data_IF_762560789531
#
_entry.id   IF_762560789531
#
_cell.length_a   1.000
_cell.length_b   1.000
_cell.length_c   1.000
_cell.angle_alpha   90.00
_cell.angle_beta   90.00
_cell.angle_gamma   90.00
#
_symmetry.space_group_name_H-M   'P 1'
#
loop_
_entity.id
_entity.type
_entity.pdbx_description
1 polymer ?
#
# COMPACT_ATOMS: atom_id res chain seq x y z
N UNK A 1 -3.97 34.34 -4.89
CA UNK A 1 -3.33 33.30 -3.45
C UNK A 1 -3.40 34.20 -2.44
N UNK A 2 -4.24 34.70 -1.62
CA UNK A 2 -3.99 35.36 -0.60
C UNK A 2 -3.00 34.96 0.17
N UNK A 3 -2.10 35.20 1.01
CA UNK A 3 -1.42 34.49 2.08
C UNK A 3 -2.61 35.12 3.69
N UNK A 4 -2.54 34.58 4.37
CA UNK A 4 -3.60 34.82 5.36
C UNK A 4 -2.04 34.83 6.49
N UNK A 5 -1.81 36.32 6.52
CA UNK A 5 -1.00 36.69 7.57
C UNK A 5 -1.55 36.29 8.69
N UNK A 6 -1.28 35.09 9.95
CA UNK A 6 -1.58 35.40 10.97
C UNK A 6 -1.01 36.36 11.74
N UNK A 7 -1.60 37.08 11.96
CA UNK A 7 -1.77 38.43 12.72
C UNK A 7 -0.86 37.51 14.40
N UNK A 8 0.26 38.03 14.34
CA UNK A 8 0.80 37.10 15.66
C UNK A 8 0.65 38.70 16.81
N UNK A 9 -0.70 38.40 17.52
CA UNK A 9 -0.61 39.20 18.44
C UNK A 9 0.34 39.51 19.41
N UNK A 10 0.45 41.09 19.82
CA UNK A 10 1.39 41.62 20.45
C UNK A 10 1.65 41.15 22.05
N UNK A 11 2.50 41.46 23.03
CA UNK A 11 2.32 41.45 24.74
C UNK A 11 1.22 41.96 25.12
N UNK A 12 1.04 42.92 24.62
CA UNK A 12 0.00 44.08 25.04
C UNK A 12 -1.50 43.40 25.11
N UNK A 13 -1.66 42.85 23.78
CA UNK A 13 -3.15 41.92 23.23
C UNK A 13 -3.32 41.24 24.32
N UNK A 14 -2.55 40.23 24.68
CA UNK A 14 -2.48 39.02 25.31
C UNK A 14 -2.94 39.49 26.91
N UNK A 15 -2.01 40.52 27.08
CA UNK A 15 -2.27 41.73 28.65
C UNK A 15 -3.02 41.98 28.80
N UNK A 16 -4.19 42.27 28.48
CA UNK A 16 -5.23 42.64 28.22
C UNK A 16 -6.35 41.47 28.02
N UNK A 17 -6.43 40.74 27.06
CA UNK A 17 -7.26 39.42 26.81
C UNK A 17 -7.25 38.97 28.20
N UNK A 18 -5.68 38.16 29.22
CA UNK A 18 -5.85 37.96 30.39
C UNK A 18 -6.34 38.75 31.44
N UNK A 19 -6.39 40.34 31.49
CA UNK A 19 -7.67 40.80 32.35
C UNK A 19 -8.77 41.04 32.10
N UNK A 20 -9.49 40.71 30.76
CA UNK A 20 -10.94 40.18 30.80
C UNK A 20 -10.88 38.90 30.99
N UNK A 21 -10.08 37.71 30.75
CA UNK A 21 -10.71 36.78 31.47
C UNK A 21 -10.46 36.67 33.15
N UNK A 22 -9.43 36.61 33.24
CA UNK A 22 -9.81 37.57 34.73
C UNK A 22 -10.66 38.27 35.36
N UNK A 23 -11.34 39.00 35.02
CA UNK A 23 -12.97 40.23 35.00
C UNK A 23 -13.38 39.04 34.86
N UNK A 24 -13.88 38.07 34.54
CA UNK A 24 -14.90 37.26 34.41
C UNK A 24 -15.13 35.37 35.06
N UNK A 25 -13.79 36.13 35.72
CA UNK A 25 -12.97 34.48 36.94
C UNK A 25 -12.69 33.64 36.34
N UNK A 26 -12.35 33.33 34.64
CA UNK A 26 -11.68 32.25 33.80
C UNK A 26 -10.43 32.46 33.97
N UNK A 27 -9.95 31.45 35.06
CA UNK A 27 -8.34 31.99 35.71
C UNK A 27 -7.22 30.97 34.80
N UNK A 28 -8.22 29.78 34.37
CA UNK A 28 -7.10 28.99 33.84
C UNK A 28 -6.52 29.65 32.06
N UNK A 29 -8.33 30.66 31.74
CA UNK A 29 -7.60 31.62 30.21
C UNK A 29 -6.86 32.63 30.35
N UNK A 30 -6.89 33.40 31.72
CA UNK A 30 -6.60 34.47 32.47
C UNK A 30 -4.86 34.02 32.49
N UNK A 31 -4.31 33.26 32.76
CA UNK A 31 -3.02 32.77 33.62
C UNK A 31 -2.45 32.40 31.97
N UNK A 32 -2.98 31.56 31.19
CA UNK A 32 -2.75 31.39 29.74
C UNK A 32 -2.22 32.48 28.74
N UNK A 33 -3.20 32.98 28.94
CA UNK A 33 -3.21 34.77 27.91
C UNK A 33 -1.83 35.59 28.94
N UNK A 34 -1.78 35.68 30.49
CA UNK A 34 -0.57 35.92 30.76
C UNK A 34 0.55 35.72 30.74
N UNK A 35 0.94 34.21 30.55
CA UNK A 35 2.04 33.35 29.91
C UNK A 35 2.55 34.10 28.70
N UNK A 36 1.74 34.30 27.89
CA UNK A 36 2.06 34.48 26.48
C UNK A 36 2.26 35.98 26.47
N UNK A 37 1.79 36.68 27.51
CA UNK A 37 2.34 38.05 27.50
C UNK A 37 4.02 38.00 28.23
N UNK A 38 4.24 36.86 29.08
CA UNK A 38 5.19 37.33 29.39
C UNK A 38 6.03 37.03 28.83
N UNK A 39 6.25 35.75 28.23
CA UNK A 39 7.34 35.16 27.10
C UNK A 39 7.41 36.10 25.87
N UNK A 40 6.81 36.78 25.56
CA UNK A 40 7.18 37.89 24.38
C UNK A 40 7.63 39.51 25.10
N UNK A 41 7.33 39.37 26.58
CA UNK A 41 7.88 40.74 27.20
C UNK A 41 8.27 40.32 28.59
N UNK A 42 9.24 39.60 28.85
CA UNK A 42 9.36 39.09 30.01
C UNK A 42 10.42 40.26 31.03
N UNK A 43 10.23 40.93 30.51
CA UNK A 43 10.92 42.59 31.71
C UNK A 43 9.85 43.34 32.39
N UNK A 44 9.05 42.82 31.74
CA UNK A 44 7.41 43.79 32.34
C UNK A 44 6.66 43.42 33.67
N UNK A 45 7.36 44.03 34.12
CA UNK A 45 6.92 43.72 36.01
C UNK A 45 5.26 43.58 35.92
N UNK A 46 4.10 44.81 35.86
CA UNK A 46 2.58 44.67 35.60
C UNK A 46 2.36 43.42 35.39
N UNK A 47 3.03 42.58 34.02
CA UNK A 47 2.78 41.53 33.46
C UNK A 47 2.84 40.32 34.22
N UNK A 48 4.18 40.03 35.22
CA UNK A 48 4.46 39.06 36.29
C UNK A 48 3.32 39.44 37.78
N UNK A 49 2.92 40.72 38.12
CA UNK A 49 1.82 40.92 39.15
C UNK A 49 0.90 40.46 38.77
N UNK A 50 0.12 40.53 37.45
CA UNK A 50 -1.19 39.93 36.60
C UNK A 50 -1.08 38.58 36.75
N UNK A 51 0.10 37.96 36.60
CA UNK A 51 0.32 36.46 36.88
C UNK A 51 0.17 35.64 38.31
N UNK A 52 1.17 36.59 38.99
CA UNK A 52 1.05 36.25 40.03
C UNK A 52 -0.41 35.78 40.86
N UNK A 53 -1.27 37.06 40.63
CA UNK A 53 -2.67 37.35 41.28
C UNK A 53 -3.56 36.19 40.89
N UNK A 54 -3.53 36.10 39.18
CA UNK A 54 -4.48 35.14 38.81
C UNK A 54 -4.08 33.80 38.84
N UNK A 55 -2.63 33.38 38.99
CA UNK A 55 -1.90 32.14 39.14
C UNK A 55 -2.28 31.59 40.79
N UNK A 56 -1.99 32.83 41.59
CA UNK A 56 -2.35 32.40 43.06
C UNK A 56 -3.87 32.18 42.96
N UNK A 57 -4.61 32.78 42.71
CA UNK A 57 -6.37 32.72 42.76
C UNK A 57 -6.57 31.21 42.25
N UNK A 58 -5.95 30.75 41.13
CA UNK A 58 -6.19 29.65 40.06
C UNK A 58 -5.66 28.46 41.16
N UNK A 59 -4.73 28.15 41.55
CA UNK A 59 -4.40 27.77 42.50
C UNK A 59 -4.79 27.26 44.05
N UNK A 60 -5.17 28.38 44.40
CA UNK A 60 -6.41 28.50 45.75
C UNK A 60 -7.84 27.32 45.37
N UNK A 61 -7.92 28.42 44.09
CA UNK A 61 -9.41 27.61 43.86
C UNK A 61 -9.25 26.29 43.40
N UNK A 62 -7.91 25.80 42.90
CA UNK A 62 -7.76 24.22 42.64
C UNK A 62 -7.81 23.45 43.58
N UNK A 63 -6.77 23.72 44.43
CA UNK A 63 -6.29 22.91 45.92
C UNK A 63 -7.27 23.10 46.59
N UNK A 64 -8.08 24.07 46.61
CA UNK A 64 -9.50 24.07 47.90
C UNK A 64 -10.62 23.02 47.04
N UNK A 65 -10.86 23.02 45.93
CA UNK A 65 -11.40 21.99 45.15
C UNK A 65 -11.29 20.88 45.33
N UNK A 66 -9.93 20.34 45.62
CA UNK A 66 -9.59 19.22 45.71
C UNK A 66 -9.58 19.06 47.29
N UNK A 67 -9.24 19.75 48.59
CA UNK A 67 -9.83 19.54 49.94
C UNK A 67 -11.29 19.26 49.92
N UNK A 68 -12.60 20.33 49.35
CA UNK A 68 -13.66 19.67 49.09
C UNK A 68 -14.10 18.44 48.60
N UNK A 69 -13.22 18.08 48.17
CA UNK A 69 -13.73 16.69 47.22
C UNK A 69 -13.05 15.39 48.39
N UNK A 70 -12.97 15.73 49.54
CA UNK A 70 -12.05 14.85 50.63
C UNK A 70 -13.41 14.06 51.03
N UNK A 71 -13.07 12.16 51.11
CA UNK A 71 -14.03 11.34 51.20
C UNK A 71 -15.06 10.65 50.18
N UNK A 72 -14.10 11.35 49.10
CA UNK A 72 -14.80 10.95 47.68
C UNK A 72 -12.70 10.74 47.04
N UNK A 73 -12.53 9.29 46.98
CA UNK A 73 -10.96 9.61 46.47
C UNK A 73 -10.68 9.56 44.94
N UNK A 74 -12.06 9.06 44.34
CA UNK A 74 -11.77 9.22 42.80
C UNK A 74 -12.25 10.80 42.39
N UNK A 75 -12.75 11.29 42.86
CA UNK A 75 -12.69 13.16 42.96
C UNK A 75 -11.71 13.54 42.98
N UNK A 76 -10.93 13.44 44.53
CA UNK A 76 -9.93 14.26 45.05
C UNK A 76 -8.52 13.69 44.23
N UNK A 77 -8.48 12.69 43.94
CA UNK A 77 -6.96 12.40 42.53
C UNK A 77 -7.22 13.09 41.40
N UNK A 78 -7.74 13.15 41.12
CA UNK A 78 -8.51 13.66 39.65
C UNK A 78 -8.40 15.43 39.79
N UNK A 79 -8.88 15.96 40.80
CA UNK A 79 -8.96 17.08 40.99
C UNK A 79 -7.14 17.66 41.42
N UNK A 80 -6.33 16.87 42.54
CA UNK A 80 -5.17 16.98 42.75
C UNK A 80 -4.36 17.43 41.58
N UNK A 81 -4.60 15.96 40.34
CA UNK A 81 -3.67 15.36 39.52
C UNK A 81 -3.57 16.92 38.22
N UNK A 82 -4.80 17.53 38.39
CA UNK A 82 -5.10 18.75 37.84
C UNK A 82 -4.67 20.24 38.30
N UNK A 83 -4.61 20.35 39.52
CA UNK A 83 -4.19 21.44 40.85
C UNK A 83 -2.61 20.77 40.14
N UNK A 84 -1.62 20.14 40.38
CA UNK A 84 -0.48 19.40 39.90
C UNK A 84 0.04 20.48 38.76
N UNK A 85 -0.60 20.01 38.00
CA UNK A 85 -0.89 19.65 36.38
C UNK A 85 -0.33 21.60 36.12
N UNK A 86 -1.33 22.37 37.15
CA UNK A 86 -1.27 23.79 36.91
C UNK A 86 -0.58 24.44 37.59
N UNK A 87 0.09 23.94 38.68
CA UNK A 87 1.30 24.42 39.63
C UNK A 87 2.43 23.94 38.82
N UNK A 88 2.86 22.89 38.40
CA UNK A 88 3.68 22.75 37.47
C UNK A 88 4.05 23.54 36.52
N UNK A 89 2.87 24.43 35.63
CA UNK A 89 2.68 24.87 34.17
C UNK A 89 2.88 26.57 35.10
N UNK A 90 3.02 26.59 35.97
CA UNK A 90 2.63 28.46 36.52
C UNK A 90 4.38 28.18 37.21
N UNK A 91 5.19 27.27 38.12
CA UNK A 91 5.95 27.60 38.26
C UNK A 91 7.54 28.47 37.64
N UNK A 92 7.86 28.35 36.79
CA UNK A 92 8.18 29.33 36.07
C UNK A 92 8.22 31.07 36.35
N UNK A 93 6.78 31.14 36.60
CA UNK A 93 6.33 32.52 36.25
C UNK A 93 5.91 33.17 37.24
N UNK A 94 5.60 32.30 38.39
CA UNK A 94 5.47 33.09 39.99
C UNK A 94 6.06 31.72 41.23
N UNK A 95 6.14 32.53 42.22
CA UNK A 95 5.93 31.48 43.37
C UNK A 95 4.98 30.82 43.89
N UNK A 96 5.39 29.32 43.72
CA UNK A 96 4.62 28.04 43.72
C UNK A 96 5.00 27.50 45.43
N UNK A 97 6.14 27.73 46.18
CA UNK A 97 6.49 27.12 46.96
C UNK A 97 5.22 26.58 48.31
N UNK A 98 3.96 27.38 48.17
CA UNK A 98 3.27 27.04 49.38
C UNK A 98 2.62 25.98 48.82
N UNK A 99 2.28 25.24 47.83
CA UNK A 99 1.80 24.26 47.61
C UNK A 99 2.47 23.24 47.40
N UNK A 100 4.17 23.21 47.40
CA UNK A 100 4.79 22.18 46.96
C UNK A 100 5.11 20.89 48.02
N UNK A 101 4.73 19.99 48.09
CA UNK A 101 4.82 19.10 48.92
C UNK A 101 3.74 18.97 49.87
N UNK A 102 2.99 20.08 50.13
CA UNK A 102 1.96 20.40 50.89
C UNK A 102 1.06 19.30 51.22
N UNK A 103 0.29 18.49 50.15
CA UNK A 103 -0.83 17.55 49.92
C UNK A 103 -0.40 16.33 49.56
N UNK A 104 1.11 16.04 49.34
CA UNK A 104 1.23 14.92 49.00
C UNK A 104 0.95 13.69 49.56
N UNK A 105 1.28 14.14 51.54
CA UNK A 105 1.12 12.32 52.11
C UNK A 105 -0.64 12.09 51.85
N UNK A 106 -1.60 13.41 51.73
CA UNK A 106 -2.88 13.13 51.78
C UNK A 106 -2.97 12.52 50.11
N UNK A 107 -3.11 12.81 49.21
CA UNK A 107 -2.82 12.43 47.91
C UNK A 107 -2.53 10.99 47.87
N UNK A 108 -1.50 10.63 48.59
CA UNK A 108 -0.36 9.23 48.52
C UNK A 108 -1.52 8.28 49.08
N UNK A 109 -2.34 8.72 50.21
CA UNK A 109 -3.24 8.08 51.23
C UNK A 109 -4.21 7.76 50.46
N UNK A 110 -5.03 8.42 49.62
CA UNK A 110 -6.33 8.37 49.18
C UNK A 110 -5.65 7.51 47.74
N UNK A 111 -4.72 7.88 47.10
CA UNK A 111 -4.36 6.78 45.56
C UNK A 111 -4.11 5.84 46.52
N UNK A 112 -3.91 5.63 47.22
CA UNK A 112 -3.53 4.22 47.75
C UNK A 112 -4.75 2.92 47.55
N UNK A 113 -5.76 3.82 48.47
CA UNK A 113 -7.62 3.71 49.01
C UNK A 113 -7.66 3.37 47.48
N UNK A 114 -7.81 4.26 46.61
CA UNK A 114 -8.31 4.42 45.20
C UNK A 114 -7.99 2.87 44.20
N UNK A 115 -6.87 2.81 44.16
CA UNK A 115 -6.35 1.34 43.64
C UNK A 115 -6.31 0.50 44.32
N UNK A 116 -6.44 0.21 45.20
CA UNK A 116 -7.09 -1.02 46.18
C UNK A 116 -8.15 -1.48 45.41
N UNK A 117 -9.03 0.03 46.01
CA UNK A 117 -10.50 -0.67 45.23
C UNK A 117 -10.42 -1.16 44.10
N UNK A 118 -9.84 -0.22 42.96
CA UNK A 118 -10.00 -0.57 41.83
C UNK A 118 -9.30 -2.18 41.23
N UNK A 119 -8.33 -2.41 41.78
CA UNK A 119 -7.38 -3.52 41.91
C UNK A 119 -8.58 -4.74 42.00
N UNK A 120 -9.02 -4.91 43.12
CA UNK A 120 -9.86 -5.84 43.52
C UNK A 120 -11.41 -5.98 42.22
N UNK A 121 -11.81 -4.85 42.24
CA UNK A 121 -12.58 -4.80 41.10
C UNK A 121 -11.98 -5.42 39.51
N UNK A 122 -11.47 -5.33 39.41
CA UNK A 122 -10.42 -5.83 38.46
C UNK A 122 -10.28 -7.37 38.76
N UNK A 123 -10.25 -7.30 39.48
CA UNK A 123 -9.57 -9.00 39.73
C UNK A 123 -10.63 -9.80 39.92
N UNK A 124 -12.25 -8.86 40.46
CA UNK A 124 -13.61 -10.02 40.40
C UNK A 124 -13.56 -9.83 38.54
N UNK A 125 -13.59 -9.04 37.99
CA UNK A 125 -14.11 -8.51 36.94
C UNK A 125 -13.53 -9.77 35.71
N UNK A 126 -12.02 -10.06 36.10
CA UNK A 126 -11.12 -11.00 35.22
C UNK A 126 -11.87 -12.58 35.77
N UNK A 127 -12.54 -12.88 36.74
CA UNK A 127 -12.94 -14.21 37.28
C UNK A 127 -14.27 -14.40 36.83
N UNK A 128 -15.32 -13.41 36.81
CA UNK A 128 -16.42 -13.32 36.06
C UNK A 128 -16.06 -13.10 34.78
N UNK A 129 -15.03 -13.21 33.89
CA UNK A 129 -14.50 -13.07 32.20
C UNK A 129 -15.49 -11.68 32.20
N UNK A 130 -15.74 -10.42 32.43
CA UNK A 130 -16.04 -9.17 32.34
C UNK A 130 -14.71 -8.44 31.94
N UNK A 131 -13.93 -8.91 30.73
CA UNK A 131 -12.51 -8.53 30.33
C UNK A 131 -12.76 -7.13 29.92
N UNK A 132 -13.72 -6.59 29.40
CA UNK A 132 -14.13 -4.90 28.61
C UNK A 132 -13.61 -4.32 29.78
N UNK A 133 -14.66 -4.61 30.85
CA UNK A 133 -14.67 -3.66 31.97
C UNK A 133 -13.27 -3.76 33.45
N UNK A 134 -12.68 -4.89 33.34
CA UNK A 134 -11.29 -4.82 33.91
C UNK A 134 -10.29 -4.42 33.15
N UNK A 135 -10.36 -4.29 31.56
CA UNK A 135 -9.44 -3.51 30.99
C UNK A 135 -9.43 -2.13 31.18
N UNK A 136 -10.73 -1.28 30.82
CA UNK A 136 -11.16 0.01 30.61
C UNK A 136 -10.17 0.24 32.25
N UNK A 137 -10.45 -0.37 33.31
CA UNK A 137 -10.24 -0.14 35.18
C UNK A 137 -8.91 -0.53 34.77
N UNK A 138 -8.12 -0.89 34.72
CA UNK A 138 -6.95 -1.69 34.80
C UNK A 138 -6.04 -0.73 33.92
N UNK A 139 -6.36 0.17 32.58
CA UNK A 139 -5.71 1.17 32.11
C UNK A 139 -5.76 2.59 32.93
N UNK A 140 -6.79 2.92 33.68
CA UNK A 140 -6.92 3.68 34.95
C UNK A 140 -5.58 3.49 35.74
N UNK A 141 -5.68 2.57 36.67
CA UNK A 141 -5.00 2.10 37.47
C UNK A 141 -3.60 2.50 36.56
N UNK A 142 -2.96 1.51 35.48
CA UNK A 142 -1.92 1.87 35.19
C UNK A 142 -1.62 3.40 34.77
N UNK A 143 -2.29 4.08 35.01
CA UNK A 143 -2.49 5.23 34.22
C UNK A 143 -2.14 6.49 35.30
N UNK A 144 -2.66 5.81 36.47
CA UNK A 144 -2.44 6.53 37.75
C UNK A 144 -0.94 6.07 38.49
N UNK A 145 -0.84 4.76 38.37
CA UNK A 145 0.85 4.44 38.86
C UNK A 145 0.94 3.00 37.85
N UNK A 146 2.49 3.22 37.50
CA UNK A 146 2.59 2.37 35.89
C UNK A 146 2.99 0.97 36.59
N UNK A 147 3.15 1.05 37.98
CA UNK A 147 4.37 -0.14 38.66
C UNK A 147 3.17 -0.62 39.55
N UNK A 148 1.93 -0.40 39.50
CA UNK A 148 1.32 -1.12 41.05
C UNK A 148 0.64 -2.39 40.74
N UNK A 149 1.61 -2.90 41.63
CA UNK A 149 1.79 -4.05 41.66
C UNK A 149 1.45 -5.32 40.28
N UNK A 150 0.73 -5.99 39.80
CA UNK A 150 0.64 -6.87 38.62
C UNK A 150 -0.26 -6.34 37.61
N UNK A 151 -0.51 -4.98 37.80
CA UNK A 151 -1.50 -4.15 37.06
C UNK A 151 -0.80 -4.51 35.12
N UNK A 152 0.19 -4.52 34.77
CA UNK A 152 0.69 -4.43 33.43
C UNK A 152 0.18 -6.22 33.07
N UNK A 153 0.47 -7.11 33.86
CA UNK A 153 0.33 -8.72 33.10
C UNK A 153 -1.72 -8.51 33.18
N UNK A 154 -1.88 -8.35 34.35
CA UNK A 154 -3.63 -8.24 33.97
C UNK A 154 -4.10 -7.69 33.20
N UNK A 155 -3.70 -6.50 33.00
CA UNK A 155 -4.04 -5.87 31.84
C UNK A 155 -3.90 -6.47 30.47
N UNK A 156 -2.42 -7.03 30.12
CA UNK A 156 -2.39 -8.55 28.99
C UNK A 156 -3.11 -9.43 29.41
N UNK A 157 -3.34 -9.99 30.31
CA UNK A 157 -4.10 -10.93 30.72
C UNK A 157 -5.47 -10.68 29.81
N UNK A 158 -6.36 -9.52 30.22
CA UNK A 158 -7.35 -9.39 29.92
C UNK A 158 -7.90 -8.77 28.63
N UNK A 159 -6.87 -8.49 27.74
CA UNK A 159 -6.97 -8.20 26.69
C UNK A 159 -6.78 -9.55 25.71
N UNK A 160 -5.54 -10.60 26.01
CA UNK A 160 -5.59 -11.05 25.44
C UNK A 160 -6.46 -13.10 25.56
N UNK A 161 -6.92 -13.10 26.54
CA UNK A 161 -7.93 -14.18 27.40
C UNK A 161 -9.24 -14.04 26.38
N UNK A 162 -9.67 -12.82 25.84
CA UNK A 162 -10.77 -13.26 24.88
C UNK A 162 -10.58 -13.72 23.57
N UNK A 163 -9.54 -12.92 23.12
CA UNK A 163 -8.98 -12.96 22.04
C UNK A 163 -8.77 -14.51 21.62
N UNK A 164 -7.64 -14.91 22.71
CA UNK A 164 -7.61 -16.99 22.93
C UNK A 164 -8.86 -17.53 22.93
N UNK A 165 -9.87 -17.23 23.53
CA UNK A 165 -11.13 -18.20 23.65
C UNK A 165 -11.90 -17.91 21.85
N UNK A 166 -11.98 -16.67 21.26
CA UNK A 166 -12.82 -16.59 19.86
C UNK A 166 -11.83 -17.18 18.93
N UNK A 167 -10.40 -17.11 19.37
CA UNK A 167 -9.51 -18.32 18.50
C UNK A 167 -9.76 -19.30 18.19
N UNK A 168 -9.73 -20.16 19.26
CA UNK A 168 -10.55 -21.10 19.31
C UNK A 168 -11.67 -22.24 19.18
N UNK A 169 -12.43 -20.74 19.36
CA UNK A 169 -14.04 -20.97 18.39
C UNK A 169 -13.63 -21.07 17.33
N UNK A 170 -13.18 -20.14 16.60
CA UNK A 170 -12.87 -20.37 15.12
C UNK A 170 -12.19 -21.06 14.46
N UNK A 171 -10.79 -22.19 15.50
CA UNK A 171 -10.32 -23.30 15.20
C UNK A 171 -11.29 -24.51 15.49
N UNK A 172 -12.32 -24.90 16.46
CA UNK A 172 -13.06 -25.51 15.78
C UNK A 172 -14.01 -25.51 14.79
N UNK A 173 -14.20 -24.07 14.85
CA UNK A 173 -15.12 -24.33 13.39
C UNK A 173 -14.35 -24.80 12.06
N UNK A 174 -12.73 -24.86 12.33
CA UNK A 174 -12.00 -24.90 10.99
C UNK A 174 -11.98 -23.91 9.95
N UNK A 175 -12.39 -22.08 10.70
CA UNK A 175 -11.98 -20.97 10.70
C UNK A 175 -10.67 -20.46 10.23
N UNK A 176 -9.59 -21.55 9.90
CA UNK A 176 -8.40 -21.16 10.34
C UNK A 176 -7.78 -19.90 9.84
N UNK A 177 -8.03 -19.02 8.43
CA UNK A 177 -7.74 -17.64 8.10
C UNK A 177 -8.34 -16.56 8.78
N UNK A 178 -9.16 -16.99 9.51
CA UNK A 178 -10.36 -16.21 10.56
C UNK A 178 -9.59 -16.09 11.98
N UNK A 179 -8.96 -17.32 12.12
CA UNK A 179 -8.02 -17.29 13.26
C UNK A 179 -7.32 -16.68 13.09
N UNK A 180 -6.03 -17.02 12.06
CA UNK A 180 -4.88 -16.19 12.02
C UNK A 180 -5.10 -14.53 11.38
N UNK A 181 -6.21 -13.96 10.68
CA UNK A 181 -6.63 -12.62 11.08
C UNK A 181 -6.93 -12.00 12.23
N UNK A 182 -7.68 -12.57 13.23
CA UNK A 182 -8.14 -12.12 14.77
C UNK A 182 -6.87 -12.38 15.45
N UNK A 183 -5.57 -13.03 15.42
CA UNK A 183 -5.03 -12.71 16.08
C UNK A 183 -3.73 -11.76 15.74
N UNK A 184 -3.76 -11.40 14.55
CA UNK A 184 -2.39 -10.32 14.06
C UNK A 184 -2.16 -9.11 14.92
N UNK A 185 -3.79 -8.45 15.40
CA UNK A 185 -3.18 -7.44 16.13
C UNK A 185 -2.90 -7.49 17.03
N UNK A 186 -3.02 -8.46 18.42
CA UNK A 186 -2.63 -8.93 19.51
C UNK A 186 -1.44 -9.18 19.15
N UNK A 187 -0.42 -10.05 18.54
CA UNK A 187 0.54 -10.58 18.29
C UNK A 187 1.20 -9.59 17.88
N UNK A 188 0.97 -8.43 17.02
CA UNK A 188 1.61 -7.60 16.66
C UNK A 188 2.40 -6.05 18.37
N UNK A 189 1.12 -6.08 19.12
CA UNK A 189 1.13 -5.85 20.35
C UNK A 189 1.93 -6.32 21.27
N UNK A 190 1.72 -7.93 21.64
CA UNK A 190 2.46 -8.38 22.12
C UNK A 190 3.16 -9.84 21.51
N UNK A 191 4.32 -9.54 21.27
CA UNK A 191 4.91 -10.22 20.03
C UNK A 191 5.55 -11.87 21.10
N UNK A 192 5.70 -11.51 22.34
CA UNK A 192 6.27 -12.85 23.05
C UNK A 192 4.38 -13.72 23.74
N UNK A 193 3.58 -13.18 22.95
CA UNK A 193 2.73 -14.25 23.48
C UNK A 193 2.18 -15.82 23.01
N UNK A 194 3.00 -16.88 23.60
CA UNK A 194 3.34 -18.02 22.95
C UNK A 194 2.20 -18.77 22.74
N UNK A 195 0.66 -18.46 23.76
CA UNK A 195 -0.54 -18.95 23.77
C UNK A 195 -1.16 -18.68 22.29
N UNK A 196 -1.33 -17.04 22.34
CA UNK A 196 -1.28 -16.78 20.51
C UNK A 196 -0.81 -17.60 19.57
N UNK A 197 0.28 -17.68 19.31
CA UNK A 197 1.29 -17.99 18.53
C UNK A 197 0.96 -19.60 18.29
N UNK A 198 1.14 -20.28 19.22
CA UNK A 198 0.54 -21.96 19.21
C UNK A 198 -0.99 -21.87 18.31
N UNK A 199 -1.40 -21.13 18.47
CA UNK A 199 -3.01 -21.58 18.10
C UNK A 199 -2.76 -20.95 16.36
N UNK A 200 -2.16 -19.64 16.12
CA UNK A 200 -2.22 -18.94 14.98
C UNK A 200 -1.14 -20.43 13.98
N UNK A 201 0.06 -21.08 14.94
CA UNK A 201 0.54 -22.07 13.99
C UNK A 201 -0.01 -23.34 14.09
N UNK A 202 -1.40 -23.90 14.77
CA UNK A 202 -1.93 -25.00 14.62
C UNK A 202 -3.11 -24.75 13.58
N UNK A 203 -3.41 -22.99 13.35
CA UNK A 203 -4.32 -22.69 12.32
C UNK A 203 -3.62 -23.08 11.20
N UNK A 204 -2.54 -22.29 10.54
CA UNK A 204 -1.84 -22.48 9.54
C UNK A 204 -1.45 -23.32 9.18
N UNK A 205 -0.97 -24.34 9.96
CA UNK A 205 -0.86 -25.93 9.60
C UNK A 205 -2.16 -26.69 9.56
N UNK A 206 -3.02 -26.44 9.42
CA UNK A 206 -4.70 -27.29 9.63
C UNK A 206 -4.91 -26.68 8.45
N UNK A 207 -5.08 -25.22 7.72
CA UNK A 207 -5.69 -24.58 7.10
C UNK A 207 -4.29 -24.67 5.38
N UNK A 208 -3.43 -25.31 5.82
CA UNK A 208 -2.59 -24.86 5.12
C UNK A 208 -2.60 -25.85 3.76
N UNK A 209 -3.11 -24.88 2.34
CA UNK A 209 -3.16 -25.86 1.04
C UNK A 209 -2.11 -25.97 0.49
N UNK A 210 -1.74 -27.08 -0.44
CA UNK A 210 -0.75 -27.51 -0.75
C UNK A 210 -0.56 -27.09 -2.55
N UNK A 211 -0.73 -26.44 -2.70
CA UNK A 211 -0.73 -26.44 -4.43
C UNK A 211 0.09 -27.11 -5.15
N UNK A 212 -0.10 -27.97 -6.12
CA UNK A 212 0.84 -28.78 -6.96
C UNK A 212 0.69 -27.86 -8.18
N UNK A 213 1.93 -27.58 -8.71
CA UNK A 213 1.92 -26.73 -10.23
C UNK A 213 2.65 -27.59 -11.44
N UNK A 214 1.39 -28.46 -12.15
CA UNK A 214 1.97 -29.27 -13.25
C UNK A 214 2.00 -28.55 -14.75
N UNK A 215 2.75 -28.89 -15.29
CA UNK A 215 2.98 -29.04 -16.84
C UNK A 215 2.31 -29.71 -17.68
N UNK A 216 2.09 -29.78 -18.99
CA UNK A 216 1.14 -30.21 -19.73
C UNK A 216 2.24 -30.78 -20.89
N UNK A 217 2.66 -32.21 -20.70
CA UNK A 217 3.88 -32.73 -22.04
C UNK A 217 3.24 -32.56 -23.22
N UNK A 218 1.78 -32.55 -23.49
CA UNK A 218 1.45 -33.06 -25.02
C UNK A 218 1.29 -31.17 -25.52
N UNK A 219 2.02 -30.06 -24.60
CA UNK A 219 2.44 -28.82 -25.51
C UNK A 219 3.77 -28.83 -26.72
N UNK A 220 3.46 -28.44 -27.59
CA UNK A 220 5.06 -27.97 -27.97
C UNK A 220 5.04 -27.07 -28.65
N UNK A 221 5.98 -26.30 -29.05
CA UNK A 221 6.34 -25.30 -30.38
C UNK A 221 6.56 -24.31 -29.41
N UNK A 222 5.49 -23.18 -29.55
CA UNK A 222 5.73 -21.58 -28.89
C UNK A 222 4.97 -21.86 -27.50
N UNK A 223 3.76 -22.68 -27.72
CA UNK A 223 3.06 -22.96 -26.55
C UNK A 223 3.25 -23.56 -24.93
N UNK A 224 4.15 -24.67 -25.78
CA UNK A 224 4.74 -24.85 -24.17
C UNK A 224 5.97 -23.89 -23.84
N UNK A 225 6.60 -23.59 -24.79
CA UNK A 225 8.05 -22.19 -24.28
C UNK A 225 6.88 -21.45 -23.56
N UNK A 226 6.09 -20.56 -23.95
CA UNK A 226 5.09 -19.68 -23.54
C UNK A 226 4.67 -19.89 -21.78
N UNK A 227 3.92 -21.22 -21.89
CA UNK A 227 3.08 -22.01 -20.57
C UNK A 227 4.70 -21.73 -19.58
N UNK A 228 5.64 -22.71 -20.06
CA UNK A 228 6.84 -22.78 -19.15
C UNK A 228 6.85 -21.27 -18.46
N UNK A 229 7.41 -20.19 -18.85
CA UNK A 229 7.53 -18.87 -18.63
C UNK A 229 6.57 -18.28 -17.64
N UNK A 230 4.89 -18.75 -18.18
CA UNK A 230 4.17 -17.82 -17.44
C UNK A 230 3.74 -18.60 -16.09
N UNK A 231 4.21 -19.68 -16.16
CA UNK A 231 4.14 -20.89 -14.94
C UNK A 231 5.15 -19.94 -14.08
N UNK A 232 5.99 -19.89 -14.32
CA UNK A 232 7.18 -19.36 -13.35
C UNK A 232 7.10 -18.05 -13.39
N UNK A 233 6.48 -16.92 -14.14
CA UNK A 233 5.81 -15.53 -13.74
C UNK A 233 4.41 -15.92 -12.65
N UNK A 234 3.58 -17.01 -12.44
CA UNK A 234 2.67 -17.05 -11.96
C UNK A 234 2.79 -17.52 -10.69
N UNK A 235 4.17 -18.66 -10.21
CA UNK A 235 5.08 -18.97 -9.24
C UNK A 235 5.47 -17.86 -8.48
N UNK A 236 6.04 -16.80 -9.05
CA UNK A 236 6.69 -15.89 -8.26
C UNK A 236 6.27 -14.93 -8.09
N UNK A 237 4.62 -14.58 -8.69
CA UNK A 237 3.54 -13.50 -7.74
C UNK A 237 3.02 -13.99 -6.68
N UNK A 238 2.77 -15.37 -7.13
CA UNK A 238 1.77 -15.92 -6.13
C UNK A 238 3.12 -16.07 -4.36
N UNK A 239 3.97 -16.49 -4.78
CA UNK A 239 5.08 -16.38 -3.65
C UNK A 239 5.59 -15.09 -3.26
N UNK A 240 5.69 -14.10 -4.02
CA UNK A 240 5.44 -12.70 -3.22
C UNK A 240 4.42 -11.99 -2.45
N UNK A 241 3.61 -12.64 -1.97
CA UNK A 241 2.15 -12.45 -1.85
C UNK A 241 2.27 -13.11 -0.29
N UNK A 242 3.13 -14.05 0.11
CA UNK A 242 3.53 -14.83 1.33
C UNK A 242 2.11 -15.39 2.19
N UNK A 243 1.47 -15.74 1.00
CA UNK A 243 0.00 -16.62 2.08
C UNK A 243 0.49 -17.55 2.94
N UNK A 244 0.47 -17.26 4.43
CA UNK A 244 0.91 -18.29 5.07
C UNK A 244 0.33 -19.73 5.13
N UNK A 245 -0.98 -19.61 4.15
CA UNK A 245 -1.51 -20.60 3.96
C UNK A 245 -1.35 -21.49 2.28
N UNK A 246 -0.92 -20.93 1.89
CA UNK A 246 -0.70 -21.33 0.39
C UNK A 246 0.74 -21.67 0.71
N UNK A 247 1.17 -23.64 0.03
CA UNK A 247 2.76 -23.64 0.17
C UNK A 247 2.43 -24.50 -1.43
N UNK A 248 3.31 -23.69 -2.17
CA UNK A 248 3.37 -24.03 -3.50
C UNK A 248 4.51 -25.67 -3.65
N UNK A 249 3.91 -26.56 -4.59
CA UNK A 249 5.06 -27.41 -4.81
C UNK A 249 5.14 -27.35 -6.46
N UNK A 250 6.21 -27.80 -6.96
CA UNK A 250 6.61 -27.25 -8.35
C UNK A 250 6.53 -28.66 -8.82
N UNK A 251 5.81 -29.80 -9.44
CA UNK A 251 5.52 -30.70 -10.10
C UNK A 251 5.99 -30.81 -11.52
N UNK A 252 6.55 -29.55 -11.88
CA UNK A 252 6.90 -29.47 -13.44
C UNK A 252 8.07 -30.56 -13.88
N UNK A 253 8.83 -31.11 -12.84
CA UNK A 253 9.88 -32.28 -13.34
C UNK A 253 9.26 -33.74 -12.26
N UNK A 254 8.48 -33.26 -12.16
CA UNK A 254 7.98 -35.19 -10.88
C UNK A 254 9.02 -36.35 -11.25
N UNK A 255 9.42 -36.22 -12.67
CA UNK A 255 9.75 -37.82 -12.59
C UNK A 255 11.41 -37.78 -12.48
N UNK A 256 12.03 -36.46 -12.43
CA UNK A 256 13.17 -36.34 -12.09
C UNK A 256 13.32 -36.39 -10.52
N UNK A 257 12.13 -35.64 -9.85
CA UNK A 257 12.33 -35.95 -7.93
C UNK A 257 11.90 -37.60 -7.84
N UNK A 258 10.67 -37.95 -8.14
CA UNK A 258 11.15 -39.93 -8.13
C UNK A 258 11.94 -40.17 -8.44
N UNK A 259 12.70 -40.08 -9.20
CA UNK A 259 14.00 -40.48 -9.01
C UNK A 259 14.99 -40.52 -8.08
N UNK A 260 14.72 -39.65 -7.64
CA UNK A 260 16.27 -38.90 -6.56
C UNK A 260 15.69 -39.40 -5.54
N UNK A 261 14.41 -39.44 -5.23
CA UNK A 261 13.78 -40.33 -4.08
C UNK A 261 13.86 -41.69 -4.27
N UNK A 262 13.75 -42.33 -5.31
CA UNK A 262 13.89 -43.87 -5.64
C UNK A 262 15.66 -43.89 -4.87
N UNK A 263 16.62 -43.26 -5.57
CA UNK A 263 17.65 -43.50 -5.71
C UNK A 263 18.74 -43.56 -3.94
N UNK A 264 17.65 -42.15 -3.29
CA UNK A 264 17.77 -41.68 -1.69
C UNK A 264 17.39 -42.91 -1.27
N UNK A 265 16.32 -43.68 -1.09
CA UNK A 265 16.06 -45.18 -0.62
C UNK A 265 16.44 -46.06 -0.83
N UNK A 266 17.00 -46.60 -2.15
CA UNK A 266 18.13 -47.38 -2.24
C UNK A 266 18.77 -46.95 -1.99
N UNK A 267 19.47 -46.43 -1.28
CA UNK A 267 20.83 -45.92 -0.65
C UNK A 267 20.94 -45.99 1.01
N UNK A 268 19.88 -46.76 1.75
CA UNK A 268 19.90 -47.38 3.00
C UNK A 268 19.07 -46.61 3.34
N UNK A 269 17.96 -47.48 4.20
CA UNK A 269 17.31 -47.99 5.26
C UNK A 269 15.50 -47.83 5.54
N UNK A 270 15.01 -48.76 6.26
CA UNK A 270 13.63 -49.13 6.29
C UNK A 270 12.88 -47.90 6.57
N UNK A 271 12.45 -46.95 6.08
CA UNK A 271 11.38 -46.28 6.71
C UNK A 271 10.44 -45.97 5.30
N UNK A 272 10.03 -47.10 4.74
CA UNK A 272 8.73 -47.39 3.45
C UNK A 272 8.01 -46.48 4.10
N UNK A 273 7.27 -46.04 5.51
CA UNK A 273 5.94 -45.29 5.61
C UNK A 273 6.17 -43.63 5.67
N UNK A 274 7.68 -43.31 5.62
CA UNK A 274 8.03 -41.56 5.58
C UNK A 274 7.85 -40.90 4.84
N UNK A 275 7.97 -41.54 3.06
CA UNK A 275 8.28 -40.49 2.20
C UNK A 275 6.76 -40.26 1.26
N UNK A 276 5.89 -41.21 1.49
CA UNK A 276 4.74 -40.74 0.78
C UNK A 276 3.57 -39.30 1.29
N UNK A 277 3.58 -39.35 2.66
CA UNK A 277 2.70 -38.46 3.21
C UNK A 277 3.29 -37.03 2.81
N UNK A 278 4.51 -36.24 2.73
CA UNK A 278 5.29 -35.50 2.66
C UNK A 278 5.31 -34.34 1.54
N UNK A 279 4.42 -35.06 0.81
CA UNK A 279 4.66 -34.42 -0.76
C UNK A 279 3.49 -34.40 -1.09
N UNK A 280 2.04 -34.89 -0.76
CA UNK A 280 0.84 -34.74 -1.31
C UNK A 280 -0.06 -33.07 -1.63
N UNK A 281 0.33 -33.45 -2.63
CA UNK A 281 -0.71 -31.08 -3.01
C UNK A 281 -1.76 -31.89 -2.93
N UNK A 282 -2.92 -30.91 -2.38
CA UNK A 282 -4.51 -30.63 -2.16
C UNK A 282 -4.76 -30.75 -3.70
N UNK A 283 -4.20 -30.07 -4.06
CA UNK A 283 -4.80 -29.64 -5.62
C UNK A 283 -4.01 -29.56 -6.69
N UNK A 284 -3.62 -29.66 -8.18
CA UNK A 284 -2.69 -29.25 -9.33
C UNK A 284 -3.69 -28.54 -10.16
N UNK A 285 -2.77 -27.33 -9.93
CA UNK A 285 -2.59 -26.17 -10.71
C UNK A 285 -2.24 -26.30 -12.16
N UNK A 286 -3.24 -26.17 -13.22
CA UNK A 286 -2.81 -26.49 -14.50
C UNK A 286 -2.88 -24.53 -14.79
N UNK A 287 -1.72 -24.35 -15.33
CA UNK A 287 -1.60 -22.68 -16.45
C UNK A 287 -0.64 -22.95 -17.71
N UNK A 288 -2.08 -23.26 -18.48
CA UNK A 288 -1.55 -23.36 -20.15
C UNK A 288 -1.91 -22.13 -21.20
N UNK A 289 -1.29 -22.16 -21.86
CA UNK A 289 -1.74 -21.92 -22.98
C UNK A 289 -2.01 -22.80 -24.44
N UNK A 290 -3.46 -22.19 -24.12
CA UNK A 290 -4.09 -23.04 -25.47
C UNK A 290 -4.26 -22.70 -27.05
N UNK A 291 -3.92 -21.23 -27.40
CA UNK A 291 -3.56 -20.85 -28.26
C UNK A 291 -2.80 -19.75 -28.69
N UNK A 292 -1.67 -20.04 -29.27
CA UNK A 292 -0.97 -18.70 -29.46
C UNK A 292 -0.50 -18.26 -31.11
N UNK A 293 -1.32 -16.80 -31.34
CA UNK A 293 -0.83 -16.74 -32.83
C UNK A 293 0.12 -15.43 -32.93
N UNK A 294 1.29 -15.22 -33.40
CA UNK A 294 2.41 -14.41 -33.77
C UNK A 294 2.85 -14.16 -35.17
N UNK A 295 2.05 -13.20 -36.01
CA UNK A 295 1.72 -12.36 -37.13
C UNK A 295 3.33 -11.27 -36.66
N UNK A 296 4.70 -11.79 -37.41
CA UNK A 296 5.22 -10.64 -38.10
C UNK A 296 5.45 -10.14 -39.48
N UNK A 297 4.72 -8.98 -39.87
CA UNK A 297 3.89 -9.00 -40.88
C UNK A 297 5.07 -8.44 -42.02
N UNK A 298 4.89 -8.43 -42.95
CA UNK A 298 6.39 -7.79 -44.18
C UNK A 298 6.23 -6.40 -43.77
N UNK A 299 7.73 -6.06 -44.15
CA UNK A 299 7.76 -4.55 -44.63
C UNK A 299 7.59 -4.54 -45.96
N UNK A 300 6.07 -3.79 -45.91
CA UNK A 300 5.81 -3.26 -47.23
C UNK A 300 6.35 -1.72 -47.75
N UNK A 301 7.36 -1.57 -49.32
CA UNK A 301 7.51 -0.30 -49.44
C UNK A 301 7.21 -0.03 -50.99
N UNK A 302 7.37 0.92 -50.80
CA UNK A 302 6.26 1.25 -52.16
C UNK A 302 7.27 2.82 -52.72
N UNK A 303 7.62 2.76 -53.83
CA UNK A 303 8.22 4.46 -54.30
C UNK A 303 7.44 5.05 -55.06
N UNK A 304 6.88 6.18 -53.94
CA UNK A 304 5.80 7.49 -54.63
C UNK A 304 6.73 8.39 -55.17
N UNK A 305 5.52 9.22 -56.21
CA UNK A 305 5.61 10.21 -56.93
C UNK A 305 5.70 11.21 -56.20
N UNK A 306 5.93 12.25 -56.13
CA UNK A 306 5.65 13.52 -55.21
C UNK A 306 6.69 14.81 -55.91
N UNK A 307 6.61 16.02 -54.74
CA UNK A 307 6.59 17.45 -55.67
C UNK A 307 8.03 17.69 -54.25
N UNK A 308 8.93 18.19 -54.27
CA UNK A 308 9.59 18.98 -53.46
C UNK A 308 9.40 20.58 -54.29
N UNK A 309 9.04 21.33 -52.78
CA UNK A 309 8.74 22.93 -53.10
C UNK A 309 10.34 23.35 -52.84
N UNK A 310 10.77 24.52 -53.19
CA UNK A 310 11.95 25.15 -53.65
C UNK A 310 11.74 26.40 -53.89
N UNK A 311 12.38 27.42 -53.69
CA UNK A 311 12.07 28.83 -53.50
C UNK A 311 13.08 29.19 -54.66
N UNK A 312 12.14 30.21 -55.80
CA UNK A 312 13.48 30.54 -56.97
C UNK A 312 12.91 32.33 -56.98
N UNK A 313 14.07 33.12 -57.13
CA UNK A 313 13.91 34.70 -56.79
C UNK A 313 13.95 35.13 -58.23
N UNK A 314 13.13 35.74 -58.21
CA UNK A 314 12.72 36.45 -59.48
C UNK A 314 12.91 38.07 -59.30
N UNK A 315 12.89 38.93 -60.16
CA UNK A 315 12.90 40.09 -59.66
C UNK A 315 11.32 40.80 -60.77
N UNK A 316 10.56 41.32 -59.71
CA UNK A 316 9.36 41.95 -59.81
C UNK A 316 9.27 42.87 -61.01
N UNK A 317 8.19 43.54 -61.10
CA UNK A 317 8.34 44.69 -61.97
C UNK A 317 8.92 45.87 -62.03
N UNK A 318 9.49 46.06 -60.60
CA UNK A 318 9.89 47.20 -60.20
C UNK A 318 11.12 46.89 -59.59
N UNK A 319 12.02 45.46 -59.89
CA UNK A 319 13.49 45.63 -60.08
C UNK A 319 13.79 45.11 -58.73
N UNK A 320 12.83 44.72 -57.34
CA UNK A 320 12.87 43.94 -56.39
C UNK A 320 12.84 42.52 -56.62
N UNK A 321 13.96 42.09 -55.58
CA UNK A 321 14.14 40.51 -55.40
C UNK A 321 12.56 39.65 -54.82
N UNK A 322 12.03 38.89 -55.50
CA UNK A 322 10.99 38.17 -54.61
C UNK A 322 10.98 36.74 -54.64
N UNK A 323 11.28 36.52 -53.46
CA UNK A 323 11.41 34.88 -53.32
C UNK A 323 9.63 34.10 -54.07
N UNK A 324 9.48 33.45 -55.02
CA UNK A 324 8.40 32.56 -55.82
C UNK A 324 8.67 31.47 -55.39
N UNK A 325 7.79 30.87 -55.10
CA UNK A 325 7.65 29.01 -54.64
C UNK A 325 7.82 28.46 -56.07
N UNK A 326 8.58 27.41 -56.19
CA UNK A 326 8.59 26.49 -57.47
C UNK A 326 8.68 25.11 -57.14
N UNK A 327 8.64 24.11 -57.74
CA UNK A 327 8.37 22.73 -57.14
C UNK A 327 9.04 21.79 -58.33
N UNK A 328 9.78 21.16 -57.78
CA UNK A 328 10.13 19.80 -58.79
C UNK A 328 9.97 18.66 -58.67
N UNK A 329 9.81 17.58 -59.52
CA UNK A 329 9.39 16.37 -59.27
C UNK A 329 10.02 15.63 -58.99
N UNK A 330 9.53 14.73 -57.63
CA UNK A 330 10.48 13.67 -57.27
C UNK A 330 9.98 12.43 -56.67
N UNK A 331 11.07 11.59 -56.21
CA UNK A 331 10.33 10.24 -55.55
C UNK A 331 10.46 10.30 -53.73
N UNK A 332 9.36 9.63 -53.35
CA UNK A 332 9.73 9.25 -51.76
C UNK A 332 9.53 7.84 -51.45
N UNK A 333 10.07 7.21 -50.90
CA UNK A 333 9.77 5.74 -50.64
C UNK A 333 8.29 5.81 -49.25
N UNK A 334 7.38 5.79 -49.20
CA UNK A 334 6.96 4.87 -47.80
C UNK A 334 6.77 3.73 -47.94
N UNK A 335 6.86 3.26 -46.29
CA UNK A 335 6.93 1.96 -45.62
C UNK A 335 6.02 1.78 -44.84
N UNK A 336 5.29 0.46 -44.87
CA UNK A 336 4.47 0.22 -43.86
C UNK A 336 4.73 -1.40 -43.12
N UNK A 337 4.20 -1.69 -42.30
CA UNK A 337 4.76 -2.86 -41.67
C UNK A 337 3.63 -3.26 -40.24
N UNK A 338 2.82 -4.10 -39.79
CA UNK A 338 2.44 -4.34 -38.76
C UNK A 338 2.20 -5.96 -38.69
N UNK A 339 2.54 -5.66 -37.09
CA UNK A 339 3.10 -6.80 -36.21
C UNK A 339 1.45 -7.13 -35.17
N UNK A 340 1.27 -8.03 -35.27
CA UNK A 340 0.34 -8.83 -34.63
C UNK A 340 0.29 -10.24 -33.38
N UNK A 341 0.08 -10.23 -32.49
CA UNK A 341 0.20 -11.15 -31.79
C UNK A 341 -1.04 -11.56 -30.62
N UNK A 342 -1.96 -12.83 -30.32
CA UNK A 342 -2.90 -13.05 -29.91
C UNK A 342 -2.42 -14.61 -29.24
N UNK A 343 -3.00 -14.61 -27.60
CA UNK A 343 -2.74 -15.46 -27.36
C UNK A 343 -3.77 -15.87 -26.24
N UNK A 344 -4.42 -17.17 -26.05
CA UNK A 344 -5.44 -17.93 -25.10
C UNK A 344 -4.71 -18.70 -23.87
N UNK A 345 -5.11 -18.00 -22.70
CA UNK A 345 -4.93 -18.74 -21.50
C UNK A 345 -5.64 -19.59 -20.96
N UNK A 346 -5.58 -20.87 -20.61
CA UNK A 346 -6.24 -21.37 -19.84
C UNK A 346 -5.73 -21.64 -18.25
N UNK A 347 -6.74 -20.88 -17.33
CA UNK A 347 -6.21 -21.72 -15.78
C UNK A 347 -6.99 -22.88 -14.80
N UNK A 348 -6.85 -24.13 -14.42
CA UNK A 348 -7.33 -24.40 -13.82
C UNK A 348 -6.78 -25.33 -12.65
N UNK A 349 -7.79 -25.53 -12.03
CA UNK A 349 -7.52 -26.28 -10.34
C UNK A 349 -8.69 -27.57 -10.49
N UNK A 350 -7.91 -28.65 -10.05
CA UNK A 350 -8.30 -29.84 -10.21
C UNK A 350 -7.67 -30.40 -8.40
N UNK A 351 -8.77 -31.40 -7.93
CA UNK A 351 -8.48 -31.96 -6.78
C UNK A 351 -7.92 -32.95 -6.71
N UNK A 352 -6.86 -33.44 -6.33
CA UNK A 352 -5.94 -34.58 -6.36
C UNK A 352 -6.68 -35.72 -5.99
N UNK A 353 -7.54 -35.64 -4.89
CA UNK A 353 -7.81 -36.46 -4.15
C UNK A 353 -9.49 -37.55 -5.14
N UNK A 354 -9.98 -36.66 -6.26
CA UNK A 354 -10.96 -37.50 -7.04
C UNK A 354 -11.08 -36.54 -8.39
N UNK A 355 -9.71 -35.99 -8.82
CA UNK A 355 -9.61 -35.25 -10.18
C UNK A 355 -10.70 -34.48 -10.88
N UNK A 356 -11.62 -33.95 -9.71
CA UNK A 356 -12.49 -33.09 -10.04
C UNK A 356 -12.56 -31.69 -10.23
N UNK A 357 -12.31 -31.12 -11.26
CA UNK A 357 -12.31 -29.72 -11.81
C UNK A 357 -12.99 -28.93 -10.18
N UNK A 358 -12.44 -28.47 -9.73
CA UNK A 358 -12.53 -27.17 -8.93
C UNK A 358 -12.96 -25.83 -9.85
N UNK A 359 -12.16 -25.42 -10.33
CA UNK A 359 -12.98 -24.14 -11.38
C UNK A 359 -11.81 -24.50 -12.82
N UNK A 360 -12.08 -23.41 -13.56
CA UNK A 360 -11.41 -23.08 -14.78
C UNK A 360 -12.02 -21.96 -15.11
N UNK A 361 -10.77 -20.90 -15.98
CA UNK A 361 -11.06 -20.17 -15.59
C UNK A 361 -9.94 -19.69 -17.30
N UNK A 362 -10.53 -18.56 -18.68
CA UNK A 362 -10.06 -18.66 -19.48
C UNK A 362 -9.93 -16.84 -19.68
N UNK A 363 -8.67 -16.81 -20.47
CA UNK A 363 -8.00 -15.21 -20.69
C UNK A 363 -7.85 -15.34 -22.41
N UNK A 364 -8.23 -14.45 -22.42
CA UNK A 364 -7.43 -13.75 -24.36
C UNK A 364 -6.60 -12.51 -24.18
N UNK A 365 -6.01 -12.41 -25.24
CA UNK A 365 -4.91 -10.87 -25.14
C UNK A 365 -4.70 -11.01 -26.49
N UNK A 366 -4.44 -9.88 -26.84
CA UNK A 366 -4.48 -9.21 -28.25
C UNK A 366 -3.28 -8.31 -28.04
N UNK A 367 -2.41 -7.93 -28.82
CA UNK A 367 -1.63 -7.11 -29.03
C UNK A 367 -1.63 -6.81 -30.92
N UNK A 368 -1.63 -5.11 -31.24
CA UNK A 368 -0.50 -5.52 -32.53
C UNK A 368 -0.21 -3.63 -32.48
N UNK A 369 1.24 -3.69 -33.41
CA UNK A 369 1.95 -2.58 -33.25
C UNK A 369 2.06 -2.11 -35.04
N UNK A 370 1.86 -1.31 -35.14
CA UNK A 370 2.31 -0.39 -36.74
C UNK A 370 2.79 0.58 -36.97
N UNK A 371 4.09 0.80 -37.83
CA UNK A 371 4.68 1.69 -38.27
C UNK A 371 3.74 2.51 -40.11
N UNK A 372 4.31 3.33 -40.20
CA UNK A 372 3.98 4.12 -40.75
C UNK A 372 4.42 5.42 -41.58
N UNK A 373 6.00 5.42 -42.48
CA UNK A 373 6.78 6.68 -42.79
C UNK A 373 7.05 6.63 -43.96
N UNK A 374 7.56 7.61 -44.47
CA UNK A 374 8.44 8.09 -45.38
C UNK A 374 9.49 7.96 -45.43
N UNK A 375 10.64 7.78 -46.88
CA UNK A 375 12.16 8.73 -46.36
C UNK A 375 12.25 9.38 -47.79
N UNK A 376 12.40 10.31 -47.86
CA UNK A 376 13.13 11.11 -48.94
C UNK A 376 14.27 12.20 -48.69
N UNK A 377 15.48 12.12 -49.61
CA UNK A 377 16.07 12.51 -49.16
C UNK A 377 16.55 14.13 -49.83
N UNK A 378 15.78 14.57 -50.33
CA UNK A 378 15.36 16.15 -50.21
C UNK A 378 14.97 16.93 -48.95
N UNK A 379 15.50 18.13 -48.91
CA UNK A 379 15.36 19.09 -47.49
C UNK A 379 14.09 19.73 -47.59
N UNK A 380 13.50 19.76 -48.81
CA UNK A 380 12.34 21.45 -49.00
C UNK A 380 11.08 20.40 -48.73
N UNK A 381 9.86 21.01 -48.49
CA UNK A 381 8.76 20.73 -48.43
C UNK A 381 8.09 19.68 -49.12
N UNK A 382 8.07 18.36 -49.21
CA UNK A 382 7.56 17.17 -49.85
C UNK A 382 5.97 17.42 -49.80
N UNK A 383 5.50 16.87 -51.41
CA UNK A 383 4.09 17.63 -51.26
C UNK A 383 3.88 15.77 -52.27
N UNK A 384 2.59 15.41 -51.88
CA UNK A 384 2.42 13.61 -52.73
C UNK A 384 1.71 14.15 -53.91
N UNK A 385 1.79 13.55 -54.99
CA UNK A 385 1.00 13.50 -56.12
C UNK A 385 1.69 12.63 -57.56
N UNK A 386 0.89 12.82 -58.86
CA UNK A 386 1.76 11.69 -59.63
C UNK A 386 2.29 12.70 -60.63
N UNK A 387 3.41 12.76 -61.63
CA UNK A 387 3.44 12.82 -62.85
C UNK A 387 3.59 11.44 -64.11
N UNK A 388 3.23 11.63 -65.12
CA UNK A 388 4.00 10.87 -66.25
C UNK A 388 5.31 10.88 -66.83
N UNK A 389 6.00 11.86 -66.68
CA UNK A 389 7.21 12.23 -67.28
C UNK A 389 8.15 12.97 -66.34
N UNK A 390 9.69 12.47 -65.83
CA UNK A 390 10.03 13.29 -64.44
C UNK A 390 11.08 14.65 -65.09
N UNK A 391 11.18 14.93 -66.16
CA UNK A 391 12.12 15.83 -66.66
C UNK A 391 11.15 16.98 -67.91
N UNK A 392 10.06 16.35 -67.93
CA UNK A 392 9.12 17.05 -68.99
C UNK A 392 7.59 17.70 -68.25
N UNK A 393 7.07 18.52 -68.36
CA UNK A 393 5.66 18.99 -67.90
C UNK A 393 4.84 18.25 -68.67
N UNK A 394 3.56 17.99 -68.12
CA UNK A 394 2.79 17.01 -68.60
C UNK A 394 1.33 17.19 -68.11
N UNK A 395 0.32 17.17 -69.00
CA UNK A 395 -0.86 17.88 -68.61
C UNK A 395 -1.95 17.42 -67.35
N UNK A 396 -1.40 15.91 -67.49
CA UNK A 396 -2.40 14.66 -66.50
C UNK A 396 -1.22 14.86 -65.35
N UNK A 397 -0.39 16.08 -64.86
CA UNK A 397 0.74 15.93 -64.10
C UNK A 397 -0.21 16.78 -62.52
N UNK A 398 -0.46 16.10 -61.46
CA UNK A 398 -1.13 16.89 -60.35
C UNK A 398 -0.11 16.71 -58.99
N UNK A 399 -0.39 17.32 -58.13
CA UNK A 399 0.29 17.79 -57.15
C UNK A 399 -1.04 17.76 -55.84
N UNK A 400 -0.71 17.20 -54.73
CA UNK A 400 -1.60 17.27 -53.59
C UNK A 400 -1.04 18.29 -53.47
N UNK A 401 -2.39 18.92 -51.47
CA UNK A 401 -1.67 20.02 -50.63
C UNK A 401 -1.37 19.17 -49.51
N UNK A 402 -0.59 17.97 -49.12
CA UNK A 402 -1.03 17.50 -48.13
C UNK A 402 0.53 17.64 -47.63
N UNK A 403 1.88 18.59 -47.70
CA UNK A 403 2.98 18.19 -47.35
C UNK A 403 2.84 18.33 -45.45
N UNK A 404 2.57 18.69 -44.89
CA UNK A 404 1.75 18.96 -43.59
C UNK A 404 2.06 17.16 -42.67
N UNK A 405 1.13 16.40 -43.61
CA UNK A 405 1.14 14.90 -43.60
C UNK A 405 2.44 14.34 -43.93
N UNK A 406 3.31 14.47 -44.86
CA UNK A 406 4.42 13.92 -45.49
C UNK A 406 5.18 14.32 -44.38
N UNK A 407 4.91 15.65 -43.95
CA UNK A 407 6.37 16.15 -43.07
C UNK A 407 6.12 15.47 -41.64
N UNK A 408 4.96 15.00 -41.22
CA UNK A 408 4.38 13.75 -40.05
C UNK A 408 4.89 12.50 -40.56
N UNK A 409 4.55 11.95 -41.45
CA UNK A 409 5.55 10.57 -41.85
C UNK A 409 6.51 10.36 -41.91
N UNK A 410 7.22 11.85 -42.62
CA UNK A 410 8.95 12.05 -42.42
C UNK A 410 9.75 11.52 -41.32
N UNK A 411 8.62 12.18 -39.78
CA UNK A 411 9.54 11.93 -38.51
C UNK A 411 8.81 11.32 -37.88
N UNK A 412 8.15 9.91 -38.58
CA UNK A 412 7.14 8.80 -37.88
C UNK A 412 8.26 7.87 -37.20
N UNK A 413 7.52 7.21 -36.25
CA UNK A 413 8.50 6.05 -35.85
C UNK A 413 8.76 4.83 -36.86
N UNK A 414 9.93 4.26 -37.05
CA UNK A 414 10.48 3.02 -38.03
C UNK A 414 10.44 2.19 -37.21
N UNK A 415 10.25 1.59 -35.94
CA UNK A 415 10.54 0.75 -34.82
C UNK A 415 8.97 -0.07 -34.94
N UNK A 416 8.72 -1.05 -35.54
CA UNK A 416 7.53 -1.64 -34.79
C UNK A 416 8.11 -2.68 -33.93
N UNK A 417 7.37 -2.87 -32.45
CA UNK A 417 7.29 -3.85 -31.47
C UNK A 417 7.31 -5.24 -32.07
N UNK A 418 8.45 -6.03 -31.64
CA UNK A 418 7.92 -7.11 -32.29
C UNK A 418 6.96 -8.59 -31.74
N UNK A 419 7.03 -9.25 -32.67
CA UNK A 419 5.88 -10.47 -31.51
C UNK A 419 6.62 -10.69 -30.36
N UNK A 420 7.81 -11.24 -30.42
CA UNK A 420 8.82 -11.57 -29.11
C UNK A 420 8.38 -10.76 -27.62
N UNK A 421 8.57 -9.23 -28.03
CA UNK A 421 8.12 -8.13 -27.31
C UNK A 421 6.88 -7.99 -27.08
N UNK A 422 5.95 -8.55 -27.95
CA UNK A 422 4.71 -8.53 -27.25
C UNK A 422 4.13 -10.15 -26.25
N UNK A 423 5.01 -11.23 -26.78
CA UNK A 423 4.74 -11.94 -25.83
C UNK A 423 5.24 -12.17 -24.66
N UNK A 424 6.36 -11.00 -24.04
CA UNK A 424 6.90 -10.96 -23.19
C UNK A 424 6.02 -10.07 -21.94
N UNK A 425 5.42 -9.39 -22.79
CA UNK A 425 4.35 -8.81 -22.16
C UNK A 425 2.91 -9.37 -21.68
N UNK A 426 2.66 -10.02 -23.17
CA UNK A 426 1.48 -10.66 -22.66
C UNK A 426 1.86 -12.31 -21.35
N UNK A 427 2.71 -12.20 -21.17
CA UNK A 427 3.50 -13.00 -19.86
C UNK A 427 3.11 -12.28 -18.53
N UNK A 428 3.80 -11.33 -19.04
CA UNK A 428 3.74 -10.27 -17.35
C UNK A 428 1.92 -10.53 -17.50
N UNK A 429 1.40 -9.64 -18.35
CA UNK A 429 -0.16 -9.15 -17.94
C UNK A 429 -1.17 -10.94 -17.49
N UNK A 430 -0.94 -11.64 -18.13
CA UNK A 430 -1.46 -13.11 -18.03
C UNK A 430 -1.46 -13.92 -17.19
N UNK A 431 0.31 -13.57 -16.46
CA UNK A 431 0.61 -14.49 -15.08
C UNK A 431 -0.24 -13.92 -13.85
N UNK A 432 -0.46 -11.92 -14.09
CA UNK A 432 -0.85 -11.41 -12.89
C UNK A 432 -2.07 -11.88 -13.09
N UNK A 433 -3.24 -11.82 -13.99
CA UNK A 433 -4.75 -12.16 -14.01
C UNK A 433 -4.70 -13.53 -13.56
N UNK A 434 -3.89 -14.81 -13.95
CA UNK A 434 -3.55 -16.12 -13.12
C UNK A 434 -3.44 -16.21 -11.80
N UNK A 435 -2.62 -15.36 -10.86
CA UNK A 435 -2.18 -15.07 -9.91
C UNK A 435 -3.31 -14.46 -8.70
N UNK A 436 -3.09 -13.38 -9.82
CA UNK A 436 -4.47 -12.39 -9.05
C UNK A 436 -5.85 -13.65 -8.29
N UNK A 437 -6.47 -14.14 -9.50
CA UNK A 437 -7.61 -15.10 -9.64
C UNK A 437 -7.14 -16.14 -8.27
N UNK A 438 -5.97 -17.03 -8.58
CA UNK A 438 -5.92 -18.13 -7.53
C UNK A 438 -5.68 -17.33 -6.04
N UNK A 439 -5.11 -16.15 -5.99
CA UNK A 439 -5.26 -15.77 -4.90
C UNK A 439 -6.50 -15.36 -3.97
N UNK A 440 -7.27 -14.77 -4.78
CA UNK A 440 -8.78 -14.76 -4.74
C UNK A 440 -9.54 -15.63 -4.13
N UNK A 441 -9.14 -17.21 -4.32
CA UNK A 441 -10.07 -18.11 -4.06
C UNK A 441 -9.69 -18.32 -2.55
N UNK A 442 -8.83 -17.93 -1.94
CA UNK A 442 -8.27 -17.77 -0.52
C UNK A 442 -8.05 -19.55 -0.10
N UNK A 443 -7.51 -20.58 -1.23
CA UNK A 443 -7.55 -21.79 -1.19
C UNK A 443 -7.26 -21.95 0.56
N UNK A 444 -8.11 -22.94 0.47
CA UNK A 444 -7.78 -23.65 2.44
C UNK A 444 -7.68 -25.00 2.09
N UNK A 445 -7.65 -25.63 3.27
CA UNK A 445 -7.77 -27.45 3.46
C UNK A 445 -8.77 -27.59 4.02
N UNK A 446 -9.66 -27.90 3.70
CA UNK A 446 -10.82 -28.75 4.24
C UNK A 446 -11.06 -29.49 5.64
#
# INVERSE_FOLDING_TARGET
MALLLGACHGAKYHYKSGKKYAQASMLKESVTSYKRAIDRKPNKLKYRIAMEDAGSALLEELFTSYRFADGNDSASIYKFLDAEKWRNYLVSYMNTSRYEGFYDQDYRDQLDRFLAQKYDRANKWIRTRQFERAQKNLVEIKKLDPEYKDVKELLEFAEVEPIYVSALELLELGEYRSVHELLQPTLKKYPQQNLLRKVEEQAIERGKYRLGIISDPNLTGSEATMSSALQSAVISLIQREKDPFLELLDRTNFDLLQQEQEAIINGTTNEVAVTQELLAADGYLKVIITHAHEDEGELFQETKKGWEKYFVTEKNSEGEEVKKAAYKKVNYTEYRKRNEAGYDMQVALVERATSKILWTQTYHQDFADEVHYIQYAGSGDLYSGSWRYQHKAHPSDRRSNDSGQLSRLRKGNKRVKSTSSMRKDAVGILAKKAADYILAQKLIRE
#
